data_IF_174817878851
#
_entry.id   IF_174817878851
#
_cell.length_a   1.000
_cell.length_b   1.000
_cell.length_c   1.000
_cell.angle_alpha   90.00
_cell.angle_beta   90.00
_cell.angle_gamma   90.00
#
_symmetry.space_group_name_H-M   'P 1'
#
loop_
_entity.id
_entity.type
_entity.pdbx_description
1 polymer ?
#
# COMPACT_ATOMS: atom_id res chain seq x y z
N UNK A 1 -0.20 -30.72 34.23
CA UNK A 1 0.56 -29.27 34.60
C UNK A 1 1.42 -28.65 33.88
N UNK A 2 2.89 -29.45 33.33
CA UNK A 2 3.55 -28.17 32.58
C UNK A 2 3.07 -29.11 30.85
N UNK A 3 2.42 -29.44 30.46
CA UNK A 3 1.35 -29.30 29.15
C UNK A 3 0.52 -28.67 29.01
N UNK A 4 -0.08 -28.19 30.08
CA UNK A 4 -1.25 -27.17 30.18
C UNK A 4 -0.58 -25.45 30.23
N UNK A 5 0.47 -25.59 30.56
CA UNK A 5 1.76 -23.98 30.58
C UNK A 5 1.72 -23.83 29.10
N UNK A 6 2.27 -25.20 28.61
CA UNK A 6 2.91 -25.16 26.99
C UNK A 6 1.67 -24.92 26.26
N UNK A 7 0.65 -25.66 25.82
CA UNK A 7 -0.83 -25.13 24.95
C UNK A 7 -1.11 -23.49 25.43
N UNK A 8 -1.11 -22.89 26.74
CA UNK A 8 -1.03 -21.51 26.92
C UNK A 8 -0.56 -20.70 26.24
N UNK A 9 0.75 -20.77 25.98
CA UNK A 9 1.43 -20.02 25.43
C UNK A 9 1.91 -19.99 24.11
N UNK A 10 1.31 -20.94 23.25
CA UNK A 10 1.02 -20.95 22.21
C UNK A 10 -0.20 -20.51 21.27
N UNK A 11 -1.00 -19.76 22.68
CA UNK A 11 -2.49 -19.44 22.08
C UNK A 11 -2.69 -17.65 22.06
N UNK A 12 -1.00 -17.04 21.68
CA UNK A 12 -1.00 -15.52 21.69
C UNK A 12 -0.23 -14.74 21.06
N UNK A 13 0.39 -15.45 20.14
CA UNK A 13 1.11 -14.38 18.68
C UNK A 13 0.21 -13.52 18.14
N UNK A 14 -0.25 -12.84 18.71
CA UNK A 14 -1.65 -12.06 18.46
C UNK A 14 -0.13 -11.00 17.37
N UNK A 15 0.33 -10.69 16.14
CA UNK A 15 0.60 -9.87 15.24
C UNK A 15 -0.46 -9.31 14.53
N UNK A 16 -0.58 -8.17 15.79
CA UNK A 16 -1.56 -7.19 15.28
C UNK A 16 -1.09 -6.08 14.81
N UNK A 17 -1.40 -5.91 13.33
CA UNK A 17 -0.87 -4.71 12.53
C UNK A 17 -2.05 -3.37 13.05
N UNK A 18 -2.14 -2.22 12.93
CA UNK A 18 -2.67 -1.39 13.48
C UNK A 18 -2.20 -0.46 12.14
N UNK A 19 -3.21 0.01 11.46
CA UNK A 19 -3.24 1.42 10.17
C UNK A 19 -4.41 2.47 11.44
N UNK A 20 -3.45 3.94 11.28
CA UNK A 20 -3.74 5.17 11.87
C UNK A 20 -3.13 6.10 10.75
N UNK A 21 -4.36 7.50 10.93
CA UNK A 21 -3.62 8.10 10.41
C UNK A 21 -3.77 9.56 11.12
N UNK A 22 -2.45 10.25 10.69
CA UNK A 22 -2.43 11.82 11.70
C UNK A 22 -2.48 13.25 11.02
N UNK A 23 -3.98 13.67 11.17
CA UNK A 23 -4.27 14.94 10.52
C UNK A 23 -3.45 15.71 11.42
N UNK A 24 -3.04 17.01 10.64
CA UNK A 24 -2.70 18.25 11.42
C UNK A 24 -3.56 19.30 12.14
N UNK A 25 -3.47 20.26 12.83
CA UNK A 25 -4.37 21.32 13.09
C UNK A 25 -4.76 21.99 11.89
N UNK A 26 -5.51 22.39 11.25
CA UNK A 26 -5.81 23.05 10.29
C UNK A 26 -4.99 24.93 10.28
N UNK A 27 -5.05 25.45 9.28
CA UNK A 27 -4.94 26.66 9.03
C UNK A 27 -3.22 27.29 9.45
N UNK A 28 -2.50 26.27 9.43
CA UNK A 28 -0.97 26.78 9.82
C UNK A 28 -0.21 26.26 8.39
N UNK A 29 1.32 27.00 8.57
CA UNK A 29 1.90 26.90 7.09
C UNK A 29 2.39 25.51 7.23
N UNK A 30 2.68 24.94 6.02
CA UNK A 30 3.61 23.37 5.97
C UNK A 30 4.03 23.14 6.91
N UNK A 31 5.27 23.83 7.25
CA UNK A 31 6.13 23.46 8.52
C UNK A 31 5.32 22.93 10.16
N UNK A 32 4.13 23.93 10.10
CA UNK A 32 4.01 23.76 11.11
C UNK A 32 2.51 22.62 11.49
N UNK A 33 2.47 22.01 10.30
CA UNK A 33 2.17 20.99 10.23
C UNK A 33 2.43 19.86 10.30
N UNK A 34 3.76 19.77 9.47
CA UNK A 34 4.58 18.93 9.94
C UNK A 34 4.82 18.86 11.55
N UNK A 35 5.18 19.96 12.12
CA UNK A 35 5.24 19.38 13.20
C UNK A 35 4.41 19.03 14.03
N UNK A 36 3.17 19.84 14.12
CA UNK A 36 1.68 19.16 14.29
C UNK A 36 2.02 17.23 14.16
N UNK A 37 2.22 17.18 12.73
CA UNK A 37 2.17 15.64 12.84
C UNK A 37 2.95 14.79 13.56
N UNK A 38 4.07 15.19 13.52
CA UNK A 38 5.37 14.87 14.57
C UNK A 38 5.54 14.98 15.88
N UNK A 39 4.35 15.85 16.30
CA UNK A 39 4.44 15.68 17.48
C UNK A 39 2.94 14.65 18.23
N UNK A 40 1.93 14.62 17.25
CA UNK A 40 1.07 13.82 17.66
C UNK A 40 1.40 12.25 17.26
N UNK A 41 2.66 12.10 17.09
CA UNK A 41 3.25 10.29 16.75
C UNK A 41 4.15 10.07 17.75
N UNK A 42 4.85 11.16 18.07
CA UNK A 42 5.05 11.13 19.84
C UNK A 42 4.17 10.12 20.68
N UNK A 43 3.16 11.29 20.56
CA UNK A 43 2.16 11.10 21.49
C UNK A 43 1.33 10.07 21.31
N UNK A 44 1.50 9.49 20.29
CA UNK A 44 0.77 8.30 19.44
C UNK A 44 1.68 6.87 20.08
N UNK A 45 3.23 7.08 20.04
CA UNK A 45 4.21 6.26 20.61
C UNK A 45 4.31 6.08 22.05
N UNK A 46 4.03 6.77 22.58
CA UNK A 46 3.72 6.98 24.54
C UNK A 46 2.27 6.16 25.05
N UNK A 47 3.33 5.09 25.51
CA UNK A 47 2.56 3.90 26.44
C UNK A 47 1.13 4.20 26.80
N UNK A 48 -0.01 4.11 26.01
CA UNK A 48 -1.60 4.34 26.79
C UNK A 48 -2.17 3.22 26.92
N UNK A 49 -2.26 3.16 28.22
CA UNK A 49 -3.11 2.00 29.57
C UNK A 49 -1.94 0.61 29.42
N UNK A 50 -1.20 0.70 29.30
CA UNK A 50 -0.13 -0.71 28.95
C UNK A 50 0.39 -0.92 27.53
N UNK A 51 -0.16 -0.21 26.60
CA UNK A 51 -0.23 -0.86 25.46
C UNK A 51 1.09 -0.06 24.81
N UNK A 52 2.09 -0.72 24.54
CA UNK A 52 2.88 0.56 23.40
C UNK A 52 2.54 0.19 22.17
N UNK A 53 2.96 0.99 21.37
CA UNK A 53 3.01 0.53 19.82
C UNK A 53 4.41 0.88 19.06
N UNK A 54 5.07 -0.01 18.21
CA UNK A 54 6.16 0.65 17.43
C UNK A 54 5.75 0.93 15.98
N UNK A 55 6.06 1.72 15.22
CA UNK A 55 6.31 2.57 13.85
C UNK A 55 6.53 1.26 12.97
N UNK A 56 6.05 0.72 12.67
CA UNK A 56 6.80 -0.13 11.13
C UNK A 56 7.07 0.45 9.87
N UNK A 57 5.81 1.37 9.17
CA UNK A 57 6.40 2.07 8.28
C UNK A 57 5.57 3.23 8.65
N UNK A 58 5.70 4.31 7.52
CA UNK A 58 4.76 5.61 8.10
C UNK A 58 5.68 6.21 6.36
N UNK A 59 3.74 7.04 5.93
CA UNK A 59 4.02 7.29 4.46
C UNK A 59 3.47 9.15 4.71
N UNK A 60 3.99 9.82 4.62
CA UNK A 60 3.28 11.43 4.62
C UNK A 60 2.74 11.77 3.18
N UNK A 61 1.80 12.17 2.77
CA UNK A 61 0.89 12.57 1.57
C UNK A 61 0.94 13.85 2.06
N UNK A 62 1.69 14.58 0.63
CA UNK A 62 1.82 15.81 0.35
C UNK A 62 1.05 16.11 -0.11
N UNK A 63 0.52 18.11 -0.37
CA UNK A 63 0.47 18.51 -1.72
C UNK A 63 1.83 19.03 -1.92
N UNK A 64 1.72 19.26 -3.41
CA UNK A 64 2.89 19.46 -4.08
C UNK A 64 3.23 19.48 -5.78
N UNK A 65 2.57 20.69 -6.56
CA UNK A 65 2.14 20.78 -7.56
C UNK A 65 3.36 20.68 -8.65
N UNK A 66 4.93 20.62 -8.15
CA UNK A 66 6.27 20.29 -8.80
C UNK A 66 7.11 19.83 -8.07
N UNK A 67 8.11 19.48 -8.92
CA UNK A 67 9.39 18.51 -8.27
C UNK A 67 9.93 19.89 -7.19
N UNK A 68 9.93 20.62 -7.38
CA UNK A 68 10.75 21.76 -6.66
C UNK A 68 9.81 21.90 -5.43
N UNK A 69 8.79 22.36 -5.76
CA UNK A 69 7.58 21.85 -3.94
C UNK A 69 7.96 20.85 -3.43
N UNK A 70 8.09 19.71 -4.10
CA UNK A 70 8.56 18.23 -3.44
C UNK A 70 9.47 17.98 -2.84
N UNK A 71 10.73 18.25 -3.47
CA UNK A 71 12.07 18.47 -2.49
C UNK A 71 12.43 19.49 -1.65
N UNK A 72 11.62 20.75 -1.64
CA UNK A 72 11.43 21.27 -0.43
C UNK A 72 10.50 20.69 0.68
N UNK A 73 9.54 20.51 0.78
CA UNK A 73 8.77 19.86 1.35
C UNK A 73 9.52 18.64 2.18
N UNK A 74 9.42 17.75 1.61
CA UNK A 74 10.37 16.45 1.80
C UNK A 74 11.33 16.71 2.51
N UNK A 75 12.64 17.85 2.10
CA UNK A 75 13.26 18.22 2.94
C UNK A 75 12.94 18.89 4.37
N UNK A 76 11.86 19.42 4.42
CA UNK A 76 11.24 20.26 5.91
C UNK A 76 10.80 18.24 7.03
N UNK A 77 9.86 17.88 6.23
CA UNK A 77 9.46 16.15 6.59
C UNK A 77 10.83 15.66 7.42
N UNK A 78 12.13 15.30 6.67
CA UNK A 78 13.24 14.41 6.62
C UNK A 78 13.80 15.47 7.54
N UNK A 79 14.25 16.45 7.77
CA UNK A 79 14.62 16.73 8.67
C UNK A 79 13.91 17.34 10.52
N UNK A 80 12.57 17.22 10.50
CA UNK A 80 11.69 16.74 11.57
C UNK A 80 11.97 15.16 11.90
N UNK A 81 12.00 14.57 10.68
CA UNK A 81 12.34 12.88 11.64
C UNK A 81 13.76 12.59 11.98
N UNK A 82 14.85 12.82 11.42
CA UNK A 82 15.86 13.08 12.03
C UNK A 82 16.02 13.47 13.06
N UNK A 83 15.49 14.86 13.30
CA UNK A 83 15.46 15.13 14.83
C UNK A 83 14.81 13.98 15.69
N UNK A 84 13.97 14.03 16.04
CA UNK A 84 13.32 13.05 16.31
C UNK A 84 13.68 11.57 16.17
N UNK A 85 13.99 11.06 15.40
CA UNK A 85 14.32 9.62 15.20
C UNK A 85 15.76 9.47 15.49
N UNK A 86 16.13 10.01 14.57
CA UNK A 86 17.77 9.59 14.74
C UNK A 86 17.93 8.35 13.81
N UNK A 87 18.61 7.23 14.60
CA UNK A 87 19.09 6.35 14.03
C UNK A 87 17.47 5.35 13.94
N UNK A 88 16.89 5.05 14.70
CA UNK A 88 15.67 5.01 14.72
C UNK A 88 14.77 5.23 13.67
N UNK A 89 14.36 5.49 13.16
CA UNK A 89 13.38 5.94 11.51
C UNK A 89 12.88 4.56 10.86
N UNK A 90 11.81 4.74 11.42
CA UNK A 90 11.05 3.39 10.32
C UNK A 90 10.93 3.82 9.12
N UNK A 91 10.68 2.66 8.08
CA UNK A 91 10.39 2.87 6.49
C UNK A 91 9.51 3.96 6.65
N UNK A 92 10.10 4.60 5.71
CA UNK A 92 9.42 6.04 5.32
C UNK A 92 9.46 6.81 4.07
N UNK A 93 7.94 7.02 3.49
CA UNK A 93 7.92 6.98 2.41
C UNK A 93 7.07 8.92 2.07
N UNK A 94 7.31 9.98 1.33
CA UNK A 94 6.71 10.66 1.05
C UNK A 94 6.12 11.13 -0.04
N UNK A 95 5.14 11.40 -0.47
CA UNK A 95 4.14 11.19 -1.43
C UNK A 95 3.97 12.49 -2.27
N UNK A 96 3.64 12.82 -3.62
CA UNK A 96 2.88 13.99 -3.92
C UNK A 96 1.60 13.81 -3.77
N UNK A 97 0.77 13.23 -3.10
CA UNK A 97 -0.95 13.20 -2.86
C UNK A 97 -1.89 14.15 -2.42
N UNK A 98 -2.57 15.14 -3.06
CA UNK A 98 -3.18 15.65 -2.00
C UNK A 98 -3.88 15.32 -1.15
N UNK A 99 -4.09 15.38 0.23
CA UNK A 99 -5.32 14.61 1.45
C UNK A 99 -6.00 15.83 1.22
N UNK A 100 -7.21 15.16 1.24
CA UNK A 100 -8.62 15.77 1.42
C UNK A 100 -9.06 15.81 2.69
N UNK A 101 -9.79 16.77 3.55
CA UNK A 101 -9.66 18.14 3.34
C UNK A 101 -8.96 18.94 4.18
N UNK A 102 -8.64 19.95 3.58
CA UNK A 102 -8.04 21.42 4.18
C UNK A 102 -6.32 20.88 4.75
N UNK A 103 -5.90 20.13 4.42
CA UNK A 103 -4.26 19.72 4.86
C UNK A 103 -3.31 19.77 3.59
N UNK A 104 -2.13 20.32 4.24
CA UNK A 104 -0.91 20.25 3.06
C UNK A 104 -0.35 19.02 3.02
N UNK A 105 -0.42 18.09 3.93
CA UNK A 105 -0.16 17.41 4.89
C UNK A 105 -0.89 16.19 5.65
N UNK A 106 -0.36 14.72 5.71
CA UNK A 106 -1.45 13.52 6.86
C UNK A 106 0.00 12.66 6.78
N UNK A 107 -0.18 11.95 7.71
CA UNK A 107 0.96 10.99 7.80
C UNK A 107 0.12 9.84 8.21
N UNK A 108 0.17 8.99 7.29
CA UNK A 108 0.18 7.44 7.55
C UNK A 108 0.75 6.57 7.86
N UNK A 109 0.55 5.58 9.02
CA UNK A 109 1.27 4.55 10.06
C UNK A 109 0.82 2.81 9.61
N UNK A 110 1.58 2.64 9.45
CA UNK A 110 1.62 1.14 10.21
C UNK A 110 2.39 0.56 11.27
N UNK A 111 1.97 0.07 12.01
CA UNK A 111 2.17 0.20 13.53
C UNK A 111 2.15 -1.33 13.65
N UNK A 112 2.68 -2.10 15.03
CA UNK A 112 2.60 -3.31 15.62
C UNK A 112 2.16 -3.41 17.25
N UNK A 113 1.75 -3.54 18.11
CA UNK A 113 1.50 -3.62 19.23
C UNK A 113 2.74 -4.38 19.95
N UNK A 114 3.61 -3.62 21.42
CA UNK A 114 4.58 -4.68 21.68
C UNK A 114 4.46 -5.46 22.17
N UNK A 115 5.04 -6.78 21.76
CA UNK A 115 4.99 -8.16 22.62
C UNK A 115 6.40 -8.76 22.72
N UNK A 116 6.16 -9.47 23.93
CA UNK A 116 7.99 -10.36 24.50
C UNK A 116 8.28 -10.98 23.06
N UNK A 117 7.43 -11.52 22.24
CA UNK A 117 7.35 -12.74 21.32
C UNK A 117 7.90 -12.32 19.79
N UNK A 118 8.15 -10.52 19.75
CA UNK A 118 8.68 -9.51 18.99
C UNK A 118 9.64 -9.18 19.35
N UNK A 119 10.89 -8.66 17.95
CA UNK A 119 11.98 -7.26 17.96
C UNK A 119 11.94 -7.38 17.02
N UNK A 120 11.70 -5.64 17.15
CA UNK A 120 11.55 -4.97 16.19
C UNK A 120 12.87 -4.21 15.87
N UNK A 121 13.19 -4.05 14.49
CA UNK A 121 15.09 -3.29 14.31
C UNK A 121 14.58 -2.28 13.42
N UNK A 122 14.94 -1.01 13.78
CA UNK A 122 15.12 -0.27 12.43
C UNK A 122 16.89 -0.33 11.50
N UNK A 123 16.95 -0.09 10.58
CA UNK A 123 17.69 -0.28 10.09
C UNK A 123 17.82 0.72 8.56
N UNK A 124 19.11 0.68 7.81
CA UNK A 124 19.01 1.30 6.39
C UNK A 124 20.43 0.75 5.39
N UNK A 125 19.92 0.79 4.25
CA UNK A 125 20.53 0.34 3.43
C UNK A 125 20.92 1.73 2.71
N UNK A 126 22.45 2.53 2.71
CA UNK A 126 22.31 3.79 2.30
C UNK A 126 21.36 4.66 3.70
N UNK A 127 20.81 5.46 2.05
CA UNK A 127 19.91 6.83 3.08
C UNK A 127 18.77 6.42 3.00
N UNK A 128 18.31 4.83 2.80
CA UNK A 128 16.65 4.30 2.87
C UNK A 128 16.65 3.33 3.87
N UNK A 129 15.77 4.22 4.99
CA UNK A 129 15.26 3.17 6.41
C UNK A 129 13.94 2.29 5.96
N UNK A 130 14.60 1.34 6.72
CA UNK A 130 13.37 0.25 6.72
C UNK A 130 13.50 -0.53 7.75
N UNK A 131 12.23 -1.19 8.32
CA UNK A 131 12.22 -1.66 9.76
C UNK A 131 11.93 -3.53 9.21
N UNK A 132 12.39 -4.07 10.33
CA UNK A 132 12.17 -5.72 10.34
C UNK A 132 11.55 -6.47 11.22
N UNK A 133 10.51 -6.63 11.61
CA UNK A 133 9.82 -7.08 13.07
C UNK A 133 10.57 -8.89 12.82
N UNK A 134 10.84 -9.26 13.13
CA UNK A 134 11.12 -10.44 13.74
C UNK A 134 10.24 -11.35 15.36
N UNK A 135 9.43 -12.46 14.54
CA UNK A 135 8.54 -12.71 15.20
C UNK A 135 9.04 -14.46 15.91
N UNK A 136 10.43 -14.27 15.56
CA UNK A 136 10.94 -16.02 16.01
C UNK A 136 11.11 -16.85 15.12
N UNK A 137 9.84 -17.01 14.80
CA UNK A 137 9.21 -18.07 13.34
C UNK A 137 9.23 -17.61 12.01
N UNK A 138 9.07 -16.31 11.50
CA UNK A 138 9.10 -15.78 10.43
C UNK A 138 9.73 -14.18 10.73
N UNK A 139 9.73 -13.52 9.53
CA UNK A 139 10.23 -11.87 9.68
C UNK A 139 9.10 -11.45 8.68
N UNK A 140 8.67 -9.89 9.39
CA UNK A 140 8.06 -9.09 8.36
C UNK A 140 8.97 -7.85 7.94
N UNK A 141 9.57 -7.96 6.71
CA UNK A 141 10.17 -6.14 6.38
C UNK A 141 9.42 -5.04 5.60
N UNK A 142 9.53 -4.43 6.43
CA UNK A 142 8.59 -3.08 6.04
C UNK A 142 9.84 -2.16 5.49
N UNK A 143 9.31 -2.16 3.82
CA UNK A 143 10.33 -0.57 3.23
C UNK A 143 9.80 0.05 2.47
N UNK A 144 9.77 1.05 2.53
CA UNK A 144 9.30 2.80 1.95
C UNK A 144 10.07 3.33 1.44
N UNK A 145 9.64 4.75 0.53
CA UNK A 145 10.34 5.51 0.06
C UNK A 145 11.34 5.18 -1.11
N UNK A 146 11.06 3.74 -2.12
CA UNK A 146 12.28 3.78 -3.14
C UNK A 146 12.44 4.58 -3.92
N UNK A 147 12.69 5.09 -4.08
CA UNK A 147 12.31 5.70 -5.45
C UNK A 147 13.84 6.39 -6.13
N UNK A 148 13.67 6.48 -7.68
CA UNK A 148 14.86 7.00 -8.73
C UNK A 148 15.82 8.29 -8.26
N UNK A 149 16.47 9.20 -9.36
CA UNK A 149 17.04 10.15 -8.67
C UNK A 149 16.04 11.07 -9.62
N UNK A 150 15.81 12.66 -8.80
CA UNK A 150 15.23 13.79 -9.72
C UNK A 150 16.05 13.52 -11.29
N UNK A 151 14.89 13.93 -12.06
CA UNK A 151 15.15 13.90 -13.33
C UNK A 151 15.07 12.97 -13.69
N UNK A 152 15.24 11.64 -13.49
CA UNK A 152 15.05 10.07 -14.14
C UNK A 152 13.73 10.51 -15.03
N UNK A 153 13.81 9.85 -16.31
CA UNK A 153 12.96 8.74 -16.57
C UNK A 153 11.53 7.98 -15.93
N UNK A 154 10.86 7.75 -15.94
CA UNK A 154 9.93 6.81 -15.32
C UNK A 154 10.28 5.17 -15.50
N UNK A 155 10.86 5.05 -16.65
CA UNK A 155 11.82 3.96 -16.74
C UNK A 155 13.02 3.50 -16.20
N UNK A 156 13.75 4.64 -15.81
CA UNK A 156 14.88 4.59 -14.87
C UNK A 156 14.47 4.95 -13.34
N UNK A 157 13.79 5.74 -13.13
CA UNK A 157 13.45 6.02 -11.87
C UNK A 157 12.24 4.37 -10.93
N UNK A 158 12.09 3.54 -12.25
CA UNK A 158 11.23 2.73 -11.68
C UNK A 158 12.65 1.26 -11.69
N UNK A 159 13.62 1.13 -12.60
CA UNK A 159 14.76 0.37 -12.01
C UNK A 159 15.66 0.88 -10.90
N UNK A 160 15.83 1.74 -10.63
CA UNK A 160 16.73 2.38 -9.39
C UNK A 160 15.96 1.42 -8.32
N UNK A 161 14.11 2.18 -8.55
CA UNK A 161 13.52 1.47 -7.22
C UNK A 161 13.62 0.14 -6.70
N UNK A 162 13.23 -0.61 -7.96
CA UNK A 162 13.76 -2.12 -7.85
C UNK A 162 14.69 -2.67 -7.39
N UNK A 163 15.94 -1.78 -7.65
CA UNK A 163 17.54 -2.29 -7.41
C UNK A 163 17.58 -2.12 -6.22
N UNK A 164 17.09 -1.08 -5.53
CA UNK A 164 17.25 -0.71 -4.04
C UNK A 164 16.30 -1.87 -3.19
N UNK A 165 15.07 -2.24 -3.52
CA UNK A 165 14.43 -2.78 -3.43
C UNK A 165 15.34 -4.74 -3.18
N UNK A 166 15.75 -4.95 -4.53
CA UNK A 166 16.59 -6.12 -4.13
C UNK A 166 17.27 -6.05 -3.31
N UNK A 167 18.62 -5.09 -3.64
CA UNK A 167 19.39 -4.70 -2.11
C UNK A 167 18.79 -5.28 -1.12
N UNK A 168 18.32 -4.58 -0.30
CA UNK A 168 17.37 -4.61 0.79
C UNK A 168 16.87 -5.97 0.96
N UNK A 169 16.25 -6.23 0.41
CA UNK A 169 15.81 -8.00 0.55
C UNK A 169 16.68 -8.58 0.57
N UNK A 170 17.90 -8.96 -0.06
CA UNK A 170 18.83 -9.55 -0.15
C UNK A 170 19.78 -9.72 1.06
N UNK A 171 19.93 -8.34 1.60
CA UNK A 171 20.53 -7.86 2.90
C UNK A 171 20.17 -9.31 4.14
N UNK A 172 18.36 -9.24 3.76
CA UNK A 172 17.61 -9.66 4.89
C UNK A 172 17.38 -11.20 4.66
N UNK A 173 17.92 -11.62 3.23
CA UNK A 173 17.65 -13.40 3.16
C UNK A 173 16.53 -13.49 2.27
N UNK A 174 15.83 -12.34 1.93
CA UNK A 174 14.71 -12.36 1.00
C UNK A 174 14.88 -12.26 -0.14
N UNK A 175 13.95 -12.65 -1.33
CA UNK A 175 13.46 -12.03 -2.81
C UNK A 175 12.87 -11.11 -2.52
N UNK A 176 12.54 -10.49 -4.08
CA UNK A 176 10.94 -10.16 -4.44
C UNK A 176 10.24 -10.79 -4.42
N UNK A 177 9.76 -12.17 -4.55
CA UNK A 177 9.25 -13.15 -4.43
C UNK A 177 8.59 -13.15 -3.00
N UNK A 178 8.86 -12.62 -2.26
CA UNK A 178 8.29 -12.40 -0.89
C UNK A 178 7.72 -11.37 -0.39
N UNK A 179 7.72 -10.48 -1.50
CA UNK A 179 6.96 -9.46 -1.33
C UNK A 179 5.39 -9.76 -1.30
N UNK A 180 4.50 -9.20 -0.11
CA UNK A 180 2.95 -9.71 -0.26
C UNK A 180 2.27 -8.49 -0.24
N UNK A 181 2.59 -7.09 -0.18
CA UNK A 181 1.81 -5.78 -0.43
C UNK A 181 2.62 -5.04 -1.09
N UNK A 182 2.59 -4.78 -2.19
CA UNK A 182 3.28 -3.52 -3.07
C UNK A 182 2.71 -2.18 -2.75
N UNK A 183 2.98 -1.03 -3.50
CA UNK A 183 2.30 0.56 -3.50
C UNK A 183 3.42 1.23 -4.27
N UNK A 184 2.63 1.35 -5.83
CA UNK A 184 3.52 1.91 -6.41
C UNK A 184 3.26 3.57 -6.84
N UNK A 185 3.76 4.49 -6.45
CA UNK A 185 3.34 5.68 -6.25
C UNK A 185 4.11 6.30 -8.01
N UNK A 186 3.24 6.97 -8.99
CA UNK A 186 3.83 7.00 -10.67
C UNK A 186 3.63 8.12 -10.90
N UNK A 187 4.51 9.21 -11.01
CA UNK A 187 4.60 10.67 -11.92
C UNK A 187 3.49 10.24 -12.91
N UNK A 188 2.49 11.52 -12.92
CA UNK A 188 1.85 11.47 -14.12
C UNK A 188 1.39 10.10 -14.67
N UNK A 189 0.90 8.86 -13.78
CA UNK A 189 0.46 7.59 -14.47
C UNK A 189 -0.07 7.22 -15.97
N UNK A 190 -1.19 8.28 -16.00
CA UNK A 190 -2.20 8.17 -17.14
C UNK A 190 -1.48 8.68 -18.28
N UNK A 191 -0.34 9.64 -18.10
CA UNK A 191 0.77 10.38 -19.51
C UNK A 191 1.26 9.43 -20.52
N UNK A 192 0.79 9.85 -21.59
CA UNK A 192 1.03 9.12 -22.77
C UNK A 192 1.79 10.18 -23.42
N UNK A 193 2.90 9.53 -24.02
CA UNK A 193 4.31 10.29 -24.62
C UNK A 193 3.93 10.30 -26.61
N UNK A 194 3.69 10.78 -27.33
CA UNK A 194 3.13 10.68 -28.82
C UNK A 194 4.62 10.20 -29.09
N UNK A 195 5.83 10.55 -29.01
CA UNK A 195 6.94 10.26 -29.75
C UNK A 195 7.43 8.50 -29.86
N UNK A 196 7.49 8.18 -30.83
CA UNK A 196 7.69 6.53 -31.07
C UNK A 196 6.91 5.11 -30.41
N UNK A 197 5.94 5.76 -30.69
CA UNK A 197 4.53 4.73 -30.27
C UNK A 197 3.97 5.32 -28.62
N UNK A 198 2.82 4.93 -28.56
CA UNK A 198 1.78 5.15 -27.46
C UNK A 198 2.55 4.48 -25.98
N UNK A 199 3.29 5.07 -25.41
CA UNK A 199 3.94 5.12 -24.30
C UNK A 199 3.35 5.67 -22.94
N UNK A 200 2.52 5.05 -22.23
CA UNK A 200 2.04 5.17 -21.08
C UNK A 200 3.28 4.67 -19.78
N UNK A 201 3.04 6.38 -18.74
CA UNK A 201 4.35 6.12 -18.10
C UNK A 201 3.41 4.97 -16.93
N UNK A 202 2.76 4.17 -17.16
CA UNK A 202 2.05 3.36 -16.15
C UNK A 202 2.66 1.88 -17.04
N UNK A 203 2.81 2.29 -17.88
CA UNK A 203 3.14 0.49 -18.75
C UNK A 203 4.50 0.56 -19.24
N UNK A 204 5.55 1.57 -18.92
CA UNK A 204 6.69 1.88 -18.69
C UNK A 204 7.27 1.56 -17.76
N UNK A 205 6.27 1.28 -16.56
CA UNK A 205 6.33 1.15 -14.94
C UNK A 205 6.62 -0.13 -15.08
N UNK A 206 5.22 -0.73 -15.66
CA UNK A 206 4.52 -2.19 -15.79
C UNK A 206 6.11 -3.29 -16.24
N UNK A 207 6.66 -2.71 -17.76
CA UNK A 207 7.48 -3.50 -18.36
C UNK A 207 8.79 -3.53 -17.61
N UNK A 208 9.25 -2.49 -16.63
CA UNK A 208 10.32 -2.80 -15.48
C UNK A 208 9.93 -3.73 -14.61
N UNK A 209 8.95 -3.71 -13.93
CA UNK A 209 8.41 -4.23 -12.72
C UNK A 209 8.06 -5.94 -13.21
N UNK A 210 7.87 -6.16 -15.01
CA UNK A 210 8.27 -7.21 -15.35
C UNK A 210 9.43 -7.95 -15.52
N UNK A 211 10.08 -7.09 -15.94
CA UNK A 211 11.65 -7.58 -15.66
C UNK A 211 12.68 -8.34 -14.36
N UNK A 212 11.73 -7.48 -13.48
CA UNK A 212 12.46 -8.25 -12.15
C UNK A 212 11.77 -9.09 -11.75
N UNK A 213 10.06 -9.05 -11.71
CA UNK A 213 9.35 -10.36 -11.31
C UNK A 213 9.48 -11.36 -12.13
N UNK A 214 9.80 -11.42 -13.55
CA UNK A 214 10.10 -13.27 -14.32
C UNK A 214 11.38 -14.03 -14.02
N UNK A 215 12.31 -13.11 -12.84
CA UNK A 215 13.89 -13.41 -12.68
C UNK A 215 13.61 -14.39 -11.70
N UNK A 216 12.43 -15.20 -11.78
CA UNK A 216 11.75 -16.25 -10.67
C UNK A 216 10.24 -16.57 -10.63
N UNK A 217 9.92 -17.24 -9.48
CA UNK A 217 8.39 -17.79 -9.11
C UNK A 217 8.23 -17.31 -8.08
N UNK A 218 6.92 -16.95 -7.93
CA UNK A 218 5.88 -16.13 -7.46
C UNK A 218 5.01 -17.56 -7.04
N UNK A 219 5.29 -18.50 -6.00
CA UNK A 219 5.12 -19.61 -5.14
C UNK A 219 3.39 -19.17 -4.41
N UNK A 220 3.06 -17.81 -4.02
CA UNK A 220 1.97 -17.47 -3.59
C UNK A 220 1.09 -16.81 -4.23
N UNK A 221 1.45 -16.44 -5.88
CA UNK A 221 1.16 -15.56 -6.29
C UNK A 221 1.91 -14.46 -6.39
N UNK A 222 1.52 -13.40 -7.16
CA UNK A 222 1.73 -11.93 -7.58
C UNK A 222 1.96 -11.03 -5.93
N UNK A 223 2.51 -9.70 -5.46
CA UNK A 223 1.54 -9.31 -4.46
C UNK A 223 0.15 -8.72 -4.24
N UNK A 224 -0.45 -8.49 -3.55
CA UNK A 224 -1.20 -7.15 -3.78
C UNK A 224 -1.05 -5.95 -4.07
N UNK A 225 -1.11 -5.15 -4.76
CA UNK A 225 -0.75 -3.68 -5.36
C UNK A 225 -1.32 -3.05 -5.69
N UNK A 226 -1.04 -1.57 -5.48
CA UNK A 226 -2.06 -0.17 -5.91
C UNK A 226 -0.83 0.11 -6.77
N UNK A 227 -0.92 0.34 -8.48
CA UNK A 227 -0.25 1.40 -8.79
C UNK A 227 -1.80 2.61 -9.40
N UNK A 228 -0.68 4.04 -8.46
CA UNK A 228 -1.89 5.24 -8.54
C UNK A 228 -0.80 6.31 -8.50
N UNK A 229 -1.44 7.74 -9.23
CA UNK A 229 -0.87 8.72 -9.95
C UNK A 229 0.35 9.38 -8.70
N UNK A 230 0.59 10.00 -8.91
CA UNK A 230 1.51 11.15 -7.58
C UNK A 230 1.92 12.29 -8.57
N UNK A 231 1.92 13.42 -8.10
CA UNK A 231 1.86 14.47 -8.74
C UNK A 231 3.69 15.35 -9.32
N UNK A 232 4.55 14.21 -8.09
CA UNK A 232 6.14 14.30 -8.20
C UNK A 232 7.10 13.23 -7.70
N UNK A 233 8.10 13.44 -8.00
CA UNK A 233 8.84 12.30 -7.17
C UNK A 233 8.97 10.98 -8.22
N UNK A 234 9.00 11.20 -9.48
CA UNK A 234 9.08 9.90 -10.29
C UNK A 234 7.96 9.11 -10.06
N UNK A 235 9.34 7.59 -9.32
CA UNK A 235 8.70 6.33 -9.17
C UNK A 235 8.53 6.01 -8.23
N UNK A 236 8.17 6.04 -6.81
CA UNK A 236 7.93 5.60 -5.31
C UNK A 236 7.30 4.43 -5.20
N UNK A 237 8.46 2.93 -4.74
CA UNK A 237 8.02 1.88 -4.18
C UNK A 237 7.86 1.78 -2.77
N UNK A 238 6.88 0.91 -2.38
CA UNK A 238 6.88 0.50 -1.19
C UNK A 238 5.99 -0.69 -0.76
N UNK A 239 6.94 -1.61 0.15
CA UNK A 239 6.43 -2.89 0.21
C UNK A 239 6.28 -3.55 1.60
N UNK A 240 5.61 -4.66 1.90
CA UNK A 240 5.83 -5.55 3.23
C UNK A 240 6.11 -6.66 2.64
N UNK A 241 7.49 -7.22 3.00
CA UNK A 241 8.21 -8.75 2.75
C UNK A 241 7.93 -9.51 3.60
N UNK A 242 7.52 -10.98 3.88
CA UNK A 242 7.78 -11.75 5.00
C UNK A 242 8.60 -12.98 4.36
N UNK A 243 9.04 -13.76 5.46
CA UNK A 243 9.71 -14.59 5.32
C UNK A 243 9.62 -15.84 5.32
N UNK A 244 9.51 -16.85 4.27
CA UNK A 244 8.73 -18.24 4.37
C UNK A 244 8.62 -18.87 5.52
N UNK A 245 7.59 -19.64 6.05
CA UNK A 245 7.87 -20.26 7.17
C UNK A 245 6.33 -20.87 7.59
N UNK A 246 6.55 -22.31 7.64
CA UNK A 246 5.10 -23.49 8.25
C UNK A 246 4.27 -22.48 8.92
N UNK A 247 4.53 -21.58 9.55
CA UNK A 247 3.06 -21.06 10.25
C UNK A 247 2.83 -19.98 9.70
N UNK A 248 3.28 -19.49 8.33
CA UNK A 248 2.26 -17.93 7.63
C UNK A 248 1.79 -19.13 6.44
N UNK A 249 0.46 -18.43 6.38
CA UNK A 249 -0.15 -18.98 5.08
C UNK A 249 -0.51 -17.67 4.39
N UNK A 250 0.03 -17.43 3.17
CA UNK A 250 0.09 -16.73 2.17
C UNK A 250 -0.84 -17.47 1.12
N UNK A 251 -1.98 -16.46 0.54
CA UNK A 251 -2.75 -17.33 -1.03
C UNK A 251 -3.39 -15.60 -1.17
N UNK A 252 -3.56 -16.26 -2.47
CA UNK A 252 -3.91 -14.81 -3.21
C UNK A 252 -5.19 -15.37 -3.67
N UNK A 253 -6.24 -13.78 -3.76
CA UNK A 253 -7.36 -14.42 -3.83
C UNK A 253 -7.91 -13.64 -5.04
N UNK A 254 -8.29 -13.83 -6.00
CA UNK A 254 -9.31 -13.77 -7.44
C UNK A 254 -10.22 -12.92 -7.28
N UNK A 255 -10.62 -11.77 -8.23
CA UNK A 255 -12.16 -11.43 -8.31
C UNK A 255 -13.09 -12.00 -9.63
N UNK A 256 -13.89 -12.85 -9.35
CA UNK A 256 -14.80 -13.25 -10.19
C UNK A 256 -15.04 -12.51 -11.27
N UNK A 257 -15.26 -10.73 -10.67
CA UNK A 257 -15.90 -10.32 -11.81
C UNK A 257 -14.87 -9.44 -12.64
N UNK A 258 -13.72 -9.61 -12.66
CA UNK A 258 -12.25 -9.04 -13.33
C UNK A 258 -11.40 -10.38 -13.77
N UNK A 259 -11.45 -10.10 -14.94
CA UNK A 259 -9.68 -10.64 -15.61
C UNK A 259 -8.80 -10.50 -14.78
N UNK A 260 -8.10 -11.64 -14.26
CA UNK A 260 -6.64 -11.47 -13.41
C UNK A 260 -5.86 -10.24 -14.42
N UNK A 261 -5.17 -9.38 -13.42
CA UNK A 261 -4.36 -8.73 -14.66
C UNK A 261 -3.17 -8.47 -15.16
N UNK A 262 -2.38 -9.82 -15.09
CA UNK A 262 -1.32 -10.20 -15.31
C UNK A 262 -1.95 -11.27 -16.57
N UNK A 263 -3.47 -11.41 -16.73
CA UNK A 263 -3.71 -12.31 -18.27
C UNK A 263 -4.22 -10.91 -19.07
N UNK A 264 -4.72 -9.51 -18.50
CA UNK A 264 -5.49 -8.78 -19.43
C UNK A 264 -4.80 -8.94 -21.00
N UNK A 265 -5.49 -9.02 -21.79
CA UNK A 265 -5.76 -8.52 -23.23
C UNK A 265 -4.38 -7.70 -24.15
N UNK A 266 -4.13 -7.78 -24.93
CA UNK A 266 -3.40 -6.76 -25.78
C UNK A 266 -3.82 -5.03 -25.71
N UNK A 267 -5.28 -5.39 -26.11
CA UNK A 267 -6.17 -4.68 -26.40
C UNK A 267 -6.36 -3.39 -25.20
N UNK A 268 -6.70 -3.95 -23.94
CA UNK A 268 -6.54 -2.50 -23.10
C UNK A 268 -5.08 -2.35 -22.22
N UNK A 269 -4.13 -2.99 -23.19
CA UNK A 269 -2.84 -2.20 -22.84
C UNK A 269 -2.21 -1.03 -23.98
N UNK A 270 -2.52 0.30 -23.42
CA UNK A 270 -2.20 1.11 -24.03
C UNK A 270 -1.01 1.44 -25.22
N UNK A 271 -1.33 1.08 -26.55
CA UNK A 271 -0.18 1.40 -27.59
C UNK A 271 -0.33 -0.01 -28.37
N UNK A 272 -0.02 -0.14 -29.46
CA UNK A 272 0.31 -1.91 -30.17
C UNK A 272 1.96 -2.51 -30.25
N UNK A 273 2.41 -1.59 -29.60
CA UNK A 273 4.01 -1.78 -29.36
C UNK A 273 4.09 -3.68 -29.20
N UNK A 274 4.84 -4.07 -29.77
CA UNK A 274 5.03 -5.55 -29.36
C UNK A 274 6.10 -5.60 -28.26
N UNK A 275 5.90 -6.41 -27.16
CA UNK A 275 6.56 -6.84 -25.98
C UNK A 275 5.82 -5.98 -24.53
N UNK A 276 4.79 -5.18 -24.79
CA UNK A 276 4.14 -4.87 -23.53
C UNK A 276 3.83 -5.83 -22.70
N UNK A 277 4.26 -5.68 -21.33
CA UNK A 277 3.84 -6.41 -20.27
C UNK A 277 2.61 -5.90 -19.48
N UNK A 278 1.81 -7.08 -19.37
CA UNK A 278 0.64 -6.96 -18.16
C UNK A 278 0.97 -6.59 -16.63
N UNK A 279 0.44 -5.59 -16.23
CA UNK A 279 0.39 -5.87 -14.69
C UNK A 279 0.95 -6.31 -14.15
N UNK A 280 1.49 -7.09 -12.88
CA UNK A 280 1.84 -7.92 -12.11
C UNK A 280 1.35 -8.12 -11.33
N UNK A 281 -0.05 -8.24 -10.50
CA UNK A 281 -0.28 -7.91 -9.06
C UNK A 281 -1.95 -9.02 -9.07
N UNK A 282 -1.71 -9.41 -7.86
CA UNK A 282 -3.35 -10.31 -7.74
C UNK A 282 -4.39 -9.17 -7.03
N UNK A 283 -5.28 -9.41 -6.89
CA UNK A 283 -6.51 -8.35 -6.81
C UNK A 283 -6.79 -8.41 -5.14
N UNK A 284 -6.37 -9.63 -4.46
CA UNK A 284 -6.12 -9.50 -2.87
C UNK A 284 -5.24 -10.65 -2.70
N UNK A 285 -4.82 -10.00 -1.51
CA UNK A 285 -3.99 -11.12 -0.40
C UNK A 285 -4.18 -11.49 0.75
N UNK A 286 -4.51 -12.67 1.38
CA UNK A 286 -4.42 -12.78 2.60
C UNK A 286 -3.20 -13.50 3.46
N UNK A 287 -2.92 -13.00 4.33
CA UNK A 287 -1.73 -13.44 5.22
C UNK A 287 -2.46 -14.09 6.47
N UNK A 288 -1.92 -15.74 6.98
CA UNK A 288 -2.85 -15.94 8.19
C UNK A 288 -1.49 -16.42 9.05
N UNK A 289 -2.19 -15.99 10.38
CA UNK A 289 -1.19 -16.20 11.17
C UNK A 289 -2.17 -16.96 12.40
N UNK A 290 -1.61 -18.22 12.57
CA UNK A 290 -2.52 -18.89 13.65
C UNK A 290 -4.02 -18.72 13.91
N UNK A 291 -4.75 -17.96 14.43
CA UNK A 291 -5.90 -17.56 14.24
C UNK A 291 -6.38 -15.97 13.86
N UNK A 292 -5.80 -15.12 13.41
CA UNK A 292 -5.52 -13.94 12.79
C UNK A 292 -5.30 -14.39 11.21
N UNK A 293 -5.81 -13.54 10.07
CA UNK A 293 -6.14 -12.99 9.02
C UNK A 293 -6.34 -12.24 7.97
N UNK A 294 -4.98 -11.51 7.78
CA UNK A 294 -4.67 -10.70 7.34
C UNK A 294 -5.12 -10.24 5.76
N UNK A 295 -6.54 -9.53 5.67
CA UNK A 295 -6.40 -9.54 3.97
C UNK A 295 -5.98 -7.80 3.77
N UNK A 296 -5.63 -7.95 2.59
CA UNK A 296 -4.84 -6.85 1.49
C UNK A 296 -5.67 -6.69 0.32
N UNK A 297 -6.06 -5.87 0.11
CA UNK A 297 -7.64 -5.21 -0.77
C UNK A 297 -6.18 -4.63 -1.95
N UNK A 298 -6.38 -4.81 -2.87
CA UNK A 298 -5.02 -4.32 -4.02
C UNK A 298 -6.00 -2.76 -4.39
N UNK A 299 -5.72 -1.76 -5.02
CA UNK A 299 -6.26 -0.82 -5.87
C UNK A 299 -6.96 -1.59 -6.77
N UNK A 300 -8.45 -0.77 -6.19
CA UNK A 300 -9.44 -1.28 -7.09
C UNK A 300 -10.43 0.18 -7.59
N UNK A 301 -10.67 -0.49 -8.66
CA UNK A 301 -11.89 0.53 -9.72
C UNK A 301 -12.73 -0.11 -10.05
N UNK A 302 -13.25 0.71 -10.96
CA UNK A 302 -15.14 0.49 -11.46
C UNK A 302 -14.36 -0.29 -12.71
N UNK A 303 -13.73 -1.73 -12.95
CA UNK A 303 -13.86 -2.43 -13.94
C UNK A 303 -14.59 -3.57 -14.06
N UNK A 304 -15.43 -4.41 -14.85
CA UNK A 304 -15.64 -5.34 -15.08
C UNK A 304 -14.70 -5.96 -16.13
N UNK A 305 -14.68 -7.55 -15.83
CA UNK A 305 -13.80 -7.80 -17.03
C UNK A 305 -12.65 -7.41 -17.01
N UNK A 306 -12.12 -6.46 -18.55
CA UNK A 306 -11.36 -5.85 -17.94
C UNK A 306 -10.88 -4.57 -18.68
N UNK A 307 -12.63 -4.19 -18.57
CA UNK A 307 -13.27 -3.19 -19.60
C UNK A 307 -13.75 -1.96 -18.18
N UNK A 308 -13.39 -0.50 -18.31
CA UNK A 308 -14.04 0.51 -17.30
C UNK A 308 -15.47 0.56 -18.07
N UNK A 309 -15.74 0.64 -16.53
CA UNK A 309 -17.17 1.02 -15.97
C UNK A 309 -17.87 1.97 -15.75
N UNK A 310 -18.97 3.12 -16.79
CA UNK A 310 -19.36 3.89 -15.90
C UNK A 310 -18.69 5.53 -16.06
N UNK A 311 -17.96 5.60 -17.04
CA UNK A 311 -16.89 6.60 -17.47
C UNK A 311 -17.73 8.03 -17.46
N UNK A 312 -16.92 8.88 -16.71
CA UNK A 312 -17.48 9.98 -16.20
C UNK A 312 -18.81 10.37 -15.45
N UNK A 313 -19.05 9.31 -14.38
CA UNK A 313 -19.67 8.94 -13.25
C UNK A 313 -19.57 8.40 -12.53
N UNK A 314 -18.70 9.39 -11.52
CA UNK A 314 -17.94 8.76 -10.10
C UNK A 314 -18.77 8.42 -9.11
N UNK A 315 -20.06 8.41 -8.82
CA UNK A 315 -21.24 8.05 -8.14
C UNK A 315 -21.39 6.31 -8.46
N UNK A 316 -21.04 6.21 -10.15
CA UNK A 316 -21.95 4.72 -10.49
C UNK A 316 -20.38 3.80 -10.04
N UNK A 317 -19.04 4.54 -10.77
CA UNK A 317 -17.64 4.09 -10.79
C UNK A 317 -17.68 3.66 -9.34
N UNK A 318 -17.60 4.61 -8.11
CA UNK A 318 -17.52 4.31 -6.79
C UNK A 318 -18.50 2.70 -6.28
N UNK A 319 -19.62 2.71 -6.69
CA UNK A 319 -20.36 1.90 -6.32
C UNK A 319 -20.10 0.54 -7.21
N UNK A 320 -19.31 0.47 -8.54
CA UNK A 320 -19.07 -1.02 -9.06
C UNK A 320 -17.48 -0.98 -8.43
N UNK A 321 -16.88 -0.29 -7.69
CA UNK A 321 -16.07 -0.47 -7.34
C UNK A 321 -15.77 -1.05 -6.13
N UNK A 322 -16.91 -0.76 -5.24
CA UNK A 322 -17.33 -1.22 -3.99
C UNK A 322 -17.68 -2.79 -4.03
N UNK A 323 -18.21 -2.64 -5.01
CA UNK A 323 -19.50 -4.57 -5.57
C UNK A 323 -17.68 -5.24 -6.02
N UNK A 324 -17.04 -4.90 -6.58
CA UNK A 324 -15.82 -5.44 -7.13
C UNK A 324 -14.88 -5.79 -5.90
N UNK A 325 -14.82 -4.91 -4.62
CA UNK A 325 -14.01 -5.28 -3.50
C UNK A 325 -15.13 -6.41 -2.58
N UNK A 326 -15.89 -6.44 -2.78
CA UNK A 326 -17.39 -6.97 -2.18
C UNK A 326 -17.38 -8.85 -2.54
N UNK A 327 -17.06 -9.07 -3.48
CA UNK A 327 -16.88 -9.59 -4.84
C UNK A 327 -15.21 -10.51 -4.50
N UNK A 328 -14.54 -9.94 -4.14
CA UNK A 328 -13.09 -10.52 -3.27
C UNK A 328 -14.11 -11.57 -2.19
N UNK A 329 -14.79 -11.68 -1.51
CA UNK A 329 -15.22 -11.76 -0.17
C UNK A 329 -16.61 -12.70 -0.34
N UNK A 330 -16.42 -13.46 -1.68
CA UNK A 330 -17.65 -14.51 -1.92
C UNK A 330 -17.21 -15.39 -1.63
N UNK A 331 -18.38 -16.24 -1.49
CA UNK A 331 -18.51 -17.75 -0.18
C UNK A 331 -17.42 -18.80 -1.19
N UNK A 332 -17.17 -18.44 -2.66
CA UNK A 332 -16.10 -19.53 -3.17
C UNK A 332 -14.27 -18.83 -2.85
N UNK A 333 -14.87 -17.69 -2.67
CA UNK A 333 -13.11 -17.35 -2.35
C UNK A 333 -12.54 -17.48 -0.89
N UNK A 334 -13.72 -17.57 -0.47
CA UNK A 334 -13.56 -17.98 1.51
C UNK A 334 -13.18 -19.34 1.62
N UNK A 335 -14.00 -20.18 0.47
CA UNK A 335 -13.24 -21.43 0.64
C UNK A 335 -12.22 -21.87 0.06
N UNK A 336 -11.90 -21.28 -0.98
CA UNK A 336 -10.82 -21.48 -1.95
C UNK A 336 -9.24 -20.63 -1.16
N UNK A 337 -9.55 -20.18 0.19
CA UNK A 337 -8.71 -19.48 1.12
C UNK A 337 -8.59 -20.35 2.13
N UNK A 338 -9.92 -21.16 2.56
CA UNK A 338 -10.20 -22.02 3.78
C UNK A 338 -10.34 -21.60 5.23
N UNK A 339 -11.40 -20.25 4.59
CA UNK A 339 -11.37 -18.92 6.01
C UNK A 339 -13.03 -18.60 5.84
N UNK A 340 -13.79 -19.14 6.69
CA UNK A 340 -15.34 -18.87 6.93
C UNK A 340 -15.29 -17.73 7.68
N UNK A 341 -16.20 -16.50 6.96
CA UNK A 341 -16.53 -15.68 7.90
C UNK A 341 -17.75 -14.83 7.39
N UNK A 342 -18.89 -14.09 7.85
CA UNK A 342 -19.84 -12.94 7.48
C UNK A 342 -19.35 -12.05 6.81
N UNK A 343 -20.06 -11.73 5.84
CA UNK A 343 -20.10 -10.24 5.26
C UNK A 343 -20.00 -9.17 5.91
N UNK A 344 -20.68 -9.05 6.28
CA UNK A 344 -21.32 -7.74 7.20
C UNK A 344 -20.18 -8.03 8.46
N UNK A 345 -19.24 -9.16 9.27
CA UNK A 345 -18.16 -9.15 9.76
C UNK A 345 -16.99 -8.03 9.61
N UNK A 346 -16.82 -7.79 8.15
CA UNK A 346 -15.94 -7.14 7.69
C UNK A 346 -16.18 -5.94 7.88
N UNK A 347 -14.56 -5.40 9.02
CA UNK A 347 -14.56 -4.09 9.19
C UNK A 347 -12.97 -3.59 8.92
N UNK A 348 -13.31 -3.02 7.72
CA UNK A 348 -11.67 -2.30 7.18
C UNK A 348 -10.65 -1.71 8.26
N UNK A 349 -9.81 -1.78 8.70
CA UNK A 349 -8.77 -1.07 9.84
C UNK A 349 -8.32 -0.08 8.81
N UNK A 350 -8.18 -0.03 7.66
CA UNK A 350 -7.88 1.27 7.08
C UNK A 350 -8.45 1.06 5.63
N UNK A 351 -8.94 1.99 5.15
CA UNK A 351 -8.99 2.64 3.66
C UNK A 351 -8.83 3.45 2.71
N UNK A 352 -8.18 3.17 1.75
CA UNK A 352 -7.40 4.78 1.16
C UNK A 352 -8.08 4.87 -0.26
N UNK A 353 -9.10 5.96 -0.11
CA UNK A 353 -9.43 6.34 -1.39
C UNK A 353 -8.90 7.77 -2.11
N UNK A 354 -8.77 6.92 -3.45
CA UNK A 354 -7.90 7.88 -4.64
C UNK A 354 -9.17 8.40 -5.19
N UNK A 355 -9.57 9.79 -5.48
CA UNK A 355 -10.16 10.45 -6.11
C UNK A 355 -9.59 10.80 -6.94
N UNK A 356 -9.48 11.29 -8.36
CA UNK A 356 -9.17 11.51 -9.38
C UNK A 356 -9.67 13.57 -9.35
N UNK A 357 -10.46 13.84 -8.52
CA UNK A 357 -10.89 15.18 -8.80
C UNK A 357 -11.26 15.39 -7.49
N UNK A 358 -10.96 16.52 -6.95
CA UNK A 358 -11.59 16.90 -5.61
C UNK A 358 -12.46 17.34 -4.89
N UNK A 359 -13.44 17.86 -6.02
CA UNK A 359 -14.94 18.28 -6.17
C UNK A 359 -15.78 17.04 -6.32
N UNK A 360 -15.16 15.95 -6.10
CA UNK A 360 -16.31 14.43 -5.93
C UNK A 360 -15.82 14.23 -5.14
N UNK A 361 -15.08 14.21 -3.81
CA UNK A 361 -15.06 13.82 -2.64
C UNK A 361 -15.94 13.94 -2.06
N UNK A 362 -17.19 14.36 -2.17
CA UNK A 362 -18.14 14.12 -1.18
C UNK A 362 -19.13 13.78 -1.16
N UNK A 363 -19.34 12.99 -2.87
CA UNK A 363 -20.11 12.27 -3.11
C UNK A 363 -19.37 10.41 -3.42
N UNK A 364 -18.08 10.55 -3.22
CA UNK A 364 -17.58 9.59 -2.80
C UNK A 364 -17.51 9.14 -0.98
N UNK A 365 -17.13 10.05 -0.58
CA UNK A 365 -17.14 9.57 0.91
C UNK A 365 -18.62 9.47 1.26
N UNK A 366 -19.34 9.99 0.87
CA UNK A 366 -21.01 9.80 1.28
C UNK A 366 -21.26 8.03 0.96
N UNK A 367 -21.16 7.54 -0.46
CA UNK A 367 -21.05 6.13 -1.01
C UNK A 367 -20.14 5.31 -0.39
N UNK A 368 -18.66 5.71 -0.14
CA UNK A 368 -18.02 4.89 1.22
C UNK A 368 -18.30 4.45 2.26
N UNK A 369 -18.95 5.29 3.03
CA UNK A 369 -19.33 5.40 4.40
C UNK A 369 -20.63 4.83 4.56
N UNK A 370 -21.38 5.02 3.51
CA UNK A 370 -22.72 4.01 3.92
C UNK A 370 -22.64 2.30 3.32
N UNK A 371 -21.44 2.53 2.29
CA UNK A 371 -21.24 0.86 1.83
C UNK A 371 -20.03 0.07 2.44
N UNK A 372 -18.98 0.56 3.12
CA UNK A 372 -18.25 -0.13 3.60
C UNK A 372 -18.05 0.32 5.15
N UNK A 373 -17.67 -0.59 5.64
CA UNK A 373 -17.59 -1.01 7.21
C UNK A 373 -16.18 -0.17 7.61
N UNK A 374 -15.51 0.74 7.81
CA UNK A 374 -14.26 1.19 8.20
C UNK A 374 -13.83 1.98 9.52
N UNK A 375 -12.53 1.36 10.04
CA UNK A 375 -12.27 2.15 11.29
C UNK A 375 -11.33 3.64 10.83
N UNK A 376 -11.64 3.48 9.57
CA UNK A 376 -10.20 4.68 9.42
C UNK A 376 -10.83 4.76 7.69
N UNK A 377 -10.78 6.22 6.95
CA UNK A 377 -10.88 6.55 5.90
C UNK A 377 -9.85 7.49 5.69
N UNK A 378 -8.69 7.69 4.54
CA UNK A 378 -7.87 8.27 4.20
C UNK A 378 -8.33 8.88 2.29
N UNK A 379 -8.83 10.16 2.44
CA UNK A 379 -8.80 10.57 0.88
C UNK A 379 -8.04 11.28 0.08
N UNK A 380 -7.80 10.48 -0.65
CA UNK A 380 -6.20 11.40 -1.67
C UNK A 380 -7.02 11.96 -3.20
N UNK A 381 -6.14 12.77 -3.29
CA UNK A 381 -7.07 13.58 -5.06
C UNK A 381 -5.12 12.74 -5.43
N UNK A 382 -6.05 11.75 -6.41
CA UNK A 382 -4.96 11.63 -7.62
C UNK A 382 -5.67 10.97 -8.85
N UNK A 383 -4.44 11.10 -9.96
CA UNK A 383 -4.75 10.16 -11.65
C UNK A 383 -4.58 8.63 -11.05
N UNK A 384 -5.62 7.99 -11.48
CA UNK A 384 -5.76 6.50 -11.47
C UNK A 384 -5.05 5.98 -12.73
N UNK A 385 -4.74 4.81 -12.99
CA UNK A 385 -4.02 4.33 -13.89
C UNK A 385 -4.52 4.12 -15.38
N UNK A 386 -5.72 4.85 -15.73
CA UNK A 386 -6.95 5.14 -16.89
C UNK A 386 -7.38 6.29 -16.91
N UNK A 387 -6.96 7.25 -17.89
CA UNK A 387 -7.89 8.59 -17.92
C UNK A 387 -9.16 8.40 -17.77
N UNK A 388 -10.40 7.54 -17.88
CA UNK A 388 -11.78 7.23 -17.89
C UNK A 388 -11.74 6.85 -16.05
N UNK A 389 -11.30 6.39 -15.46
CA UNK A 389 -11.36 6.18 -14.41
C UNK A 389 -10.79 7.48 -13.30
N UNK A 390 -12.15 7.39 -12.64
CA UNK A 390 -12.29 8.58 -11.47
C UNK A 390 -11.76 8.23 -9.58
N UNK A 391 -12.51 7.15 -9.48
CA UNK A 391 -12.14 6.55 -8.22
C UNK A 391 -11.26 5.22 -8.30
N UNK A 392 -10.53 4.94 -7.38
CA UNK A 392 -9.58 3.35 -7.07
C UNK A 392 -9.81 3.61 -5.39
N UNK A 393 -10.10 2.39 -4.81
CA UNK A 393 -10.27 1.89 -3.07
C UNK A 393 -9.73 1.05 -3.63
N UNK A 394 -8.14 1.26 -2.22
CA UNK A 394 -7.83 -0.03 -1.32
C UNK A 394 -8.06 0.09 0.29
N UNK A 395 -7.25 -1.41 0.65
CA UNK A 395 -7.57 -1.38 2.25
C UNK A 395 -7.17 -2.72 2.84
N UNK A 396 -7.18 -2.67 3.78
CA UNK A 396 -6.94 -3.80 4.73
C UNK A 396 -7.76 -3.91 5.76
N UNK A 397 -7.98 -5.29 6.05
CA UNK A 397 -8.90 -5.85 7.78
C UNK A 397 -8.13 -7.16 7.88
N UNK A 398 -8.62 -7.03 9.37
CA UNK A 398 -8.18 -8.31 9.85
C UNK A 398 -9.72 -9.46 10.33
N UNK A 399 -9.70 -10.51 10.13
CA UNK A 399 -10.98 -11.61 10.74
C UNK A 399 -9.77 -12.70 11.72
N UNK A 400 -10.55 -12.49 13.11
CA UNK A 400 -10.00 -13.55 13.85
C UNK A 400 -10.78 -14.68 13.59
N UNK A 401 -10.36 -16.03 14.05
CA UNK A 401 -10.70 -17.40 13.89
C UNK A 401 -11.00 -17.66 15.26
N UNK A 402 -11.93 -18.38 15.64
CA UNK A 402 -11.89 -19.27 17.07
C UNK A 402 -11.47 -20.28 16.88
#
# INVERSE_FOLDING_TARGET
MVEQIIMRIESQVSTNFDFEHITPASGKSFPDQVRSCVEQLVRFMDPKNGVRYFVTQQTFFIVAASQQEYDTRSGIIRKALSALCGSRQPATSIVAQSPVPESEVVLELICTRASDHQRITYKRTGEIPYTVVDYGHFKAVHCAGLMGAPGDSITEAARKAFESAVAILREEGLSIHHIIRQWNYIEDIAFVKETGGAHQNYQDFNDVRAHYYDQGTFTHGYPAATGIGTDAGGVIIDFIALSESEQVQVRPIRNPGQVDAHRYSKEVLMGAAPGKCTPKFERAKVVSFSNSHYFYVSGTASILGEKTMHPGDVAKQTRTTIENIQRLFSSENQEAVGIRFEVDQIRFSHLRVYVKHQEDIPVVSKICEEKLNSSSYLYLESDVCREELLVEIEGVFTIHTS
#
